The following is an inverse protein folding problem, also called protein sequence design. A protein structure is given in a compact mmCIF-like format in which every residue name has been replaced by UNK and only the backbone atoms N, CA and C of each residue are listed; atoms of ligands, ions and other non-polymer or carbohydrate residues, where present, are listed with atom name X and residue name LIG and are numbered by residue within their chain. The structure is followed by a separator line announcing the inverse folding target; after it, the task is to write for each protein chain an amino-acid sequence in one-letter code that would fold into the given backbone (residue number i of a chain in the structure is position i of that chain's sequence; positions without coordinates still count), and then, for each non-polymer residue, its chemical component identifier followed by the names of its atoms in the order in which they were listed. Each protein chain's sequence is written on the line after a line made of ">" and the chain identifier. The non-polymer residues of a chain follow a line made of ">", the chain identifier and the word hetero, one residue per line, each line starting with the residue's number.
data_IF_685395471817
#
_entry.id   IF_685395471817
#
_cell.length_a   1.000
_cell.length_b   1.000
_cell.length_c   1.000
_cell.angle_alpha   90.00
_cell.angle_beta   90.00
_cell.angle_gamma   90.00
#
_symmetry.space_group_name_H-M   'P 1'
#
loop_
_entity.id
_entity.type
_entity.pdbx_description
1 polymer ?
#
# COMPACT_ATOMS: atom_id res chain seq x y z
N UNK A 1 32.17 -2.16 37.36
CA UNK A 1 30.72 -1.86 36.69
C UNK A 1 30.97 -1.13 35.14
N UNK A 2 30.13 -1.98 34.28
CA UNK A 2 29.79 -1.23 32.99
C UNK A 2 31.04 -1.31 31.94
N UNK A 3 31.19 -1.73 30.76
CA UNK A 3 30.21 -1.47 29.73
C UNK A 3 30.45 -2.36 28.81
N UNK A 4 29.99 -3.49 28.49
CA UNK A 4 29.55 -4.38 27.25
C UNK A 4 28.49 -3.50 26.35
N UNK A 5 29.65 -2.74 25.48
CA UNK A 5 28.86 -2.00 24.20
C UNK A 5 28.35 -2.88 23.41
N UNK A 6 27.03 -2.78 23.99
CA UNK A 6 26.08 -4.18 23.13
C UNK A 6 26.77 -3.45 21.63
N UNK A 7 27.02 -5.15 20.73
CA UNK A 7 27.41 -5.03 19.52
C UNK A 7 26.44 -4.55 18.82
N UNK A 8 26.51 -3.25 17.80
CA UNK A 8 25.67 -3.03 16.77
C UNK A 8 25.38 -4.12 15.82
N UNK A 9 23.70 -4.89 16.64
CA UNK A 9 23.32 -5.72 14.96
C UNK A 9 22.02 -4.56 14.10
N UNK A 10 23.25 -4.78 13.06
CA UNK A 10 22.05 -4.19 11.93
C UNK A 10 21.39 -4.88 11.59
N UNK A 11 20.92 -6.60 11.98
CA UNK A 11 19.69 -7.16 11.66
C UNK A 11 18.80 -6.88 11.93
N UNK A 12 19.05 -6.91 13.41
CA UNK A 12 18.07 -6.63 14.67
C UNK A 12 17.49 -5.27 13.87
N UNK A 13 18.52 -4.37 14.24
CA UNK A 13 17.85 -2.92 14.37
C UNK A 13 17.01 -2.60 12.68
N UNK A 14 17.47 -3.81 11.22
CA UNK A 14 16.93 -3.27 10.38
C UNK A 14 15.23 -3.97 10.70
N UNK A 15 15.40 -5.16 11.05
CA UNK A 15 13.86 -5.65 11.50
C UNK A 15 13.35 -5.02 12.52
N UNK A 16 13.54 -4.87 13.19
CA UNK A 16 12.64 -3.62 14.48
C UNK A 16 11.80 -2.64 13.69
N UNK A 17 12.89 -1.64 12.75
CA UNK A 17 12.92 -0.53 12.04
C UNK A 17 11.25 -1.15 10.82
N UNK A 18 11.63 -1.89 10.53
CA UNK A 18 10.74 -2.33 9.15
C UNK A 18 9.40 -3.12 9.78
N UNK A 19 9.38 -3.23 11.07
CA UNK A 19 8.04 -4.16 11.65
C UNK A 19 7.24 -3.05 12.24
N UNK A 20 8.25 -1.55 12.67
CA UNK A 20 7.41 -0.27 13.12
C UNK A 20 6.86 0.33 12.85
N UNK A 21 7.17 0.41 10.83
CA UNK A 21 7.12 1.52 9.86
C UNK A 21 6.55 1.07 8.77
N UNK A 22 6.31 -0.27 9.07
CA UNK A 22 5.88 -1.14 7.56
C UNK A 22 4.69 -2.06 7.78
N UNK A 23 3.88 -2.55 7.61
CA UNK A 23 3.08 -3.54 7.07
C UNK A 23 3.37 -4.43 5.68
N UNK A 24 3.56 -5.51 6.15
CA UNK A 24 4.13 -6.18 5.21
C UNK A 24 3.04 -6.99 4.15
N UNK A 25 1.90 -6.78 3.14
CA UNK A 25 1.18 -6.99 2.48
C UNK A 25 1.94 -8.08 1.29
N UNK A 26 1.63 -9.66 1.47
CA UNK A 26 1.69 -10.55 0.32
C UNK A 26 0.44 -10.65 -0.27
N UNK A 27 0.61 -10.62 -1.68
CA UNK A 27 -0.52 -10.17 -2.93
C UNK A 27 0.03 -11.78 -3.92
N UNK A 28 -1.28 -12.42 -3.95
CA UNK A 28 -0.84 -13.74 -4.59
C UNK A 28 -1.84 -12.98 -6.03
N UNK A 29 -1.23 -13.11 -7.16
CA UNK A 29 -2.04 -12.86 -8.36
C UNK A 29 -2.07 -13.66 -9.55
N UNK A 30 -3.10 -14.18 -10.38
CA UNK A 30 -2.69 -15.35 -11.72
C UNK A 30 -1.62 -15.05 -12.22
N UNK A 31 -0.65 -16.41 -13.17
CA UNK A 31 0.25 -16.35 -13.97
C UNK A 31 0.31 -15.10 -14.67
N UNK A 32 1.28 -14.39 -15.41
CA UNK A 32 1.04 -13.43 -16.65
C UNK A 32 0.07 -11.67 -16.10
N UNK A 33 -0.32 -11.98 -14.88
CA UNK A 33 -0.66 -10.62 -14.46
C UNK A 33 -0.07 -9.84 -14.18
N UNK A 34 1.53 -9.80 -12.86
CA UNK A 34 2.33 -9.41 -13.05
C UNK A 34 3.27 -8.69 -14.13
N UNK A 35 2.84 -9.21 -15.48
CA UNK A 35 3.84 -8.77 -16.69
C UNK A 35 2.88 -7.28 -17.13
N UNK A 36 1.47 -7.62 -17.09
CA UNK A 36 0.17 -6.62 -17.27
C UNK A 36 0.70 -5.65 -16.45
N UNK A 37 1.00 -5.74 -15.25
CA UNK A 37 0.27 -4.68 -13.90
C UNK A 37 2.00 -4.29 -14.17
N UNK A 38 3.24 -4.83 -14.47
CA UNK A 38 4.31 -4.08 -14.62
C UNK A 38 4.14 -3.05 -15.51
N UNK A 39 4.01 -3.54 -17.01
CA UNK A 39 4.04 -2.84 -18.09
C UNK A 39 2.72 -1.52 -18.11
N UNK A 40 2.05 -1.28 -17.38
CA UNK A 40 1.12 -0.36 -16.90
C UNK A 40 1.97 0.35 -16.29
N UNK A 41 2.85 0.17 -15.22
CA UNK A 41 3.38 0.84 -14.28
C UNK A 41 4.50 1.58 -15.28
N UNK A 42 5.43 0.67 -16.19
CA UNK A 42 6.37 1.50 -16.31
C UNK A 42 6.38 2.46 -17.51
N UNK A 43 4.72 2.60 -18.40
CA UNK A 43 3.85 3.07 -19.28
C UNK A 43 4.04 4.93 -18.13
N UNK A 44 3.93 4.49 -17.06
CA UNK A 44 3.71 5.79 -16.13
C UNK A 44 4.89 6.17 -15.31
N UNK A 45 6.20 5.63 -15.65
CA UNK A 45 7.10 5.92 -15.11
C UNK A 45 7.46 5.80 -13.81
N UNK A 46 6.18 4.37 -13.04
CA UNK A 46 6.76 4.22 -11.59
C UNK A 46 7.02 3.01 -11.31
N UNK A 47 7.24 2.64 -10.34
CA UNK A 47 7.51 1.37 -10.00
C UNK A 47 6.21 0.57 -9.77
N UNK A 48 6.32 -0.64 -10.10
CA UNK A 48 4.91 -2.08 -10.01
C UNK A 48 4.48 -1.65 -8.44
N UNK A 49 5.51 -1.60 -7.73
CA UNK A 49 5.19 -1.31 -5.68
C UNK A 49 4.48 0.09 -5.87
N UNK A 50 4.56 1.05 -6.51
CA UNK A 50 4.17 2.60 -6.29
C UNK A 50 2.97 2.11 -7.32
N UNK A 51 2.47 1.53 -7.91
CA UNK A 51 1.50 1.40 -9.03
C UNK A 51 0.26 1.03 -8.25
N UNK A 52 0.65 -0.01 -7.18
CA UNK A 52 -0.05 -1.02 -6.50
C UNK A 52 -0.87 0.06 -5.40
N UNK A 53 0.33 0.31 -4.79
CA UNK A 53 0.13 1.78 -3.48
C UNK A 53 -0.87 2.76 -3.97
N UNK A 54 -0.65 2.96 -4.97
CA UNK A 54 -1.45 4.48 -6.02
C UNK A 54 -2.98 3.56 -6.39
N UNK A 55 -2.79 2.42 -6.71
CA UNK A 55 -4.31 1.94 -7.25
C UNK A 55 -5.27 2.05 -5.67
N UNK A 56 -4.59 1.26 -4.65
CA UNK A 56 -5.15 0.75 -3.28
C UNK A 56 -5.83 2.31 -2.94
N UNK A 57 -4.67 3.44 -2.48
CA UNK A 57 -5.48 4.32 -2.36
C UNK A 57 -6.50 5.66 -3.44
N UNK A 58 -6.51 5.34 -4.44
CA UNK A 58 -7.33 5.41 -5.70
C UNK A 58 -8.51 5.13 -5.19
N UNK A 59 -8.71 3.75 -5.19
CA UNK A 59 -10.04 2.85 -4.71
C UNK A 59 -10.56 3.27 -3.37
N UNK A 60 -10.02 3.86 -2.44
CA UNK A 60 -10.61 3.73 -0.77
C UNK A 60 -10.93 5.23 -1.35
N UNK A 61 -10.11 6.40 -1.64
CA UNK A 61 -10.35 7.88 -1.81
C UNK A 61 -11.98 7.58 -2.98
N UNK A 62 -11.93 6.61 -4.05
CA UNK A 62 -13.34 6.58 -5.12
C UNK A 62 -14.06 6.11 -4.18
N UNK A 63 -14.46 5.14 -3.06
CA UNK A 63 -15.28 4.58 -2.40
C UNK A 63 -15.47 5.66 -1.26
N UNK A 64 -14.95 6.23 -0.66
CA UNK A 64 -15.16 7.58 0.12
C UNK A 64 -15.99 8.65 -0.18
N UNK A 65 -15.55 9.00 -1.65
CA UNK A 65 -16.57 10.27 -2.19
C UNK A 65 -17.43 9.70 -2.67
N UNK A 66 -17.49 8.07 -3.23
CA UNK A 66 -18.95 7.53 -3.52
C UNK A 66 -20.09 7.44 -2.29
N UNK A 67 -19.57 7.12 -0.95
CA UNK A 67 -20.25 6.92 0.44
C UNK A 67 -20.99 8.69 0.74
N UNK A 68 -20.45 9.57 0.40
CA UNK A 68 -20.58 10.48 0.22
C UNK A 68 -22.04 11.04 -0.72
N UNK A 69 -21.94 10.61 -1.56
CA UNK A 69 -23.03 11.63 -2.89
C UNK A 69 -24.12 10.56 -3.02
N UNK A 70 -24.70 8.78 -1.95
CA UNK A 70 -25.71 8.44 -2.44
C UNK A 70 -26.40 8.40 -1.00
N UNK A 71 -26.22 9.86 -0.44
CA UNK A 71 -27.26 10.07 1.11
C UNK A 71 -28.21 11.17 0.34
N UNK A 72 -27.49 11.78 -0.57
CA UNK A 72 -28.60 13.28 -1.37
C UNK A 72 -29.57 13.00 -2.20
N UNK A 73 -30.12 11.57 -2.74
CA UNK A 73 -30.90 11.63 -3.58
C UNK A 73 -31.82 11.24 -3.82
N UNK A 74 -32.57 10.94 -2.45
CA UNK A 74 -33.82 9.68 -2.06
C UNK A 74 -34.94 10.69 -1.25
N UNK A 75 -34.96 11.43 -1.17
CA UNK A 75 -35.43 12.65 -0.39
C UNK A 75 -36.46 13.89 -1.18
N UNK A 76 -36.64 13.43 -2.32
CA UNK A 76 -38.19 14.12 -2.76
C UNK A 76 -39.04 13.49 -3.79
N UNK A 77 -39.68 12.26 -3.21
CA UNK A 77 -40.49 11.73 -4.22
C UNK A 77 -41.35 10.68 -3.05
N UNK A 78 -41.60 11.02 -2.11
CA UNK A 78 -43.53 10.38 -1.88
C UNK A 78 -44.02 12.16 -0.93
#
# INVERSE_FOLDING_TARGET
>A
MSEIKEKYDKVKYNRTYNKNNYDRIQIVVPKGQREIIRSHATNNNESLNAFIIRAINQLIDSENSTSSSTIIDNKKKV
#
